data_IF_083519016787
#
_entry.id   IF_083519016787
#
_cell.length_a   1.000
_cell.length_b   1.000
_cell.length_c   1.000
_cell.angle_alpha   90.00
_cell.angle_beta   90.00
_cell.angle_gamma   90.00
#
_symmetry.space_group_name_H-M   'P 1'
#
loop_
_entity.id
_entity.type
_entity.pdbx_description
1 polymer ?
#
# COMPACT_ATOMS: atom_id res chain seq x y z
N UNK A 1 33.93 -29.29 -14.63
CA UNK A 1 33.03 -28.41 -13.46
C UNK A 1 32.45 -27.70 -14.21
N UNK A 2 31.46 -27.79 -15.14
CA UNK A 2 30.23 -26.88 -15.72
C UNK A 2 29.12 -27.23 -15.61
N UNK A 3 28.63 -28.70 -15.14
CA UNK A 3 27.22 -29.29 -14.87
C UNK A 3 26.77 -28.61 -13.44
N UNK A 4 27.79 -28.42 -12.51
CA UNK A 4 27.18 -28.18 -11.10
C UNK A 4 27.05 -26.71 -11.13
N UNK A 5 26.72 -26.22 -12.46
CA UNK A 5 26.38 -24.53 -12.19
C UNK A 5 25.22 -24.29 -12.30
N UNK A 6 24.43 -25.60 -13.23
CA UNK A 6 23.36 -25.41 -13.72
C UNK A 6 22.20 -25.15 -12.79
N UNK A 7 22.56 -26.46 -12.28
CA UNK A 7 21.64 -27.07 -11.28
C UNK A 7 21.52 -26.15 -9.95
N UNK A 8 22.29 -25.74 -9.36
CA UNK A 8 22.56 -24.44 -8.09
C UNK A 8 21.87 -23.30 -8.44
N UNK A 9 22.26 -22.92 -9.76
CA UNK A 9 21.17 -21.66 -10.50
C UNK A 9 19.70 -22.05 -10.65
N UNK A 10 19.32 -23.15 -11.36
CA UNK A 10 18.26 -23.90 -11.08
C UNK A 10 17.31 -23.51 -9.74
N UNK A 11 17.99 -24.28 -8.73
CA UNK A 11 17.07 -23.95 -7.35
C UNK A 11 17.42 -22.79 -7.20
N UNK A 12 18.79 -21.86 -7.01
CA UNK A 12 18.35 -21.17 -6.38
C UNK A 12 17.45 -19.90 -7.18
N UNK A 13 17.47 -20.08 -8.67
CA UNK A 13 15.99 -19.01 -9.26
C UNK A 13 14.73 -19.95 -8.24
N UNK A 14 14.49 -20.95 -8.19
CA UNK A 14 12.81 -21.32 -7.54
C UNK A 14 12.78 -20.53 -6.35
N UNK A 15 13.72 -20.84 -5.21
CA UNK A 15 14.48 -19.84 -4.11
C UNK A 15 13.67 -18.75 -4.26
N UNK A 16 14.67 -17.74 -5.00
CA UNK A 16 14.24 -16.44 -5.83
C UNK A 16 12.65 -15.83 -6.04
N UNK A 17 11.85 -17.25 -6.28
CA UNK A 17 10.87 -16.75 -7.02
C UNK A 17 9.82 -17.05 -5.36
N UNK A 18 10.17 -18.45 -4.54
CA UNK A 18 9.50 -17.98 -3.39
C UNK A 18 9.73 -16.88 -2.65
N UNK A 19 10.92 -16.01 -2.57
CA UNK A 19 11.17 -14.91 -1.84
C UNK A 19 10.28 -13.88 -2.62
N UNK A 20 10.23 -14.03 -3.81
CA UNK A 20 9.24 -12.64 -4.19
C UNK A 20 7.92 -12.87 -3.73
N UNK A 21 7.03 -14.65 -3.78
CA UNK A 21 6.01 -14.22 -3.57
C UNK A 21 5.68 -14.14 -2.35
N UNK A 22 6.63 -14.48 -1.21
CA UNK A 22 6.74 -13.71 0.19
C UNK A 22 6.69 -12.21 0.02
N UNK A 23 7.37 -11.92 -0.71
CA UNK A 23 7.50 -10.21 -0.74
C UNK A 23 5.76 -9.84 -0.96
N UNK A 24 5.07 -10.67 -2.13
CA UNK A 24 3.48 -10.47 -2.85
C UNK A 24 2.68 -10.69 -1.46
N UNK A 25 2.81 -11.55 -0.46
CA UNK A 25 2.30 -12.02 0.02
C UNK A 25 2.14 -10.64 1.44
N UNK A 26 3.30 -10.09 1.58
CA UNK A 26 3.84 -8.92 2.43
C UNK A 26 2.61 -7.33 2.02
N UNK A 27 2.91 -7.69 0.25
CA UNK A 27 1.85 -6.56 -0.29
C UNK A 27 0.80 -6.62 0.23
N UNK A 28 0.23 -7.60 0.26
CA UNK A 28 -1.26 -7.58 0.38
C UNK A 28 -2.13 -7.77 1.58
N UNK A 29 -1.10 -7.70 2.81
CA UNK A 29 -0.58 -7.66 4.17
C UNK A 29 -0.24 -5.72 4.32
N UNK A 30 -0.38 -5.53 3.49
CA UNK A 30 -0.17 -3.74 3.35
C UNK A 30 0.89 -3.35 4.27
N UNK A 31 2.16 -4.66 4.38
CA UNK A 31 3.23 -4.15 4.92
C UNK A 31 4.66 -3.65 4.28
N UNK A 32 5.70 -2.69 4.48
CA UNK A 32 6.25 -1.88 4.31
C UNK A 32 7.74 -3.03 3.73
N UNK A 33 7.97 -4.05 4.54
CA UNK A 33 8.80 -5.35 3.93
C UNK A 33 8.98 -5.84 2.55
N UNK A 34 7.28 -5.66 2.35
CA UNK A 34 7.16 -5.70 0.64
C UNK A 34 8.16 -5.47 -0.02
N UNK A 35 9.09 -4.10 -0.08
CA UNK A 35 9.72 -3.33 -0.93
C UNK A 35 10.75 -3.66 -0.18
N UNK A 36 11.16 -3.92 0.33
CA UNK A 36 12.77 -4.90 0.77
C UNK A 36 12.48 -6.12 0.39
N UNK A 37 12.01 -6.98 0.27
CA UNK A 37 12.15 -7.80 -0.29
C UNK A 37 12.00 -8.04 -1.66
N UNK A 38 11.36 -7.18 -2.37
CA UNK A 38 10.53 -6.89 -4.26
C UNK A 38 12.03 -6.26 -4.35
N UNK A 39 12.63 -5.24 -3.32
CA UNK A 39 13.84 -4.69 -4.60
C UNK A 39 15.38 -5.80 -4.48
N UNK A 40 15.48 -6.46 -3.06
CA UNK A 40 16.36 -7.48 -3.25
C UNK A 40 15.85 -8.45 -4.18
N UNK A 41 14.82 -9.09 -4.58
CA UNK A 41 14.37 -10.32 -5.84
C UNK A 41 14.92 -9.42 -7.38
N UNK A 42 14.24 -8.67 -6.64
CA UNK A 42 14.05 -8.11 -8.50
C UNK A 42 15.89 -7.49 -8.98
N UNK A 43 16.56 -7.20 -8.20
CA UNK A 43 18.32 -6.66 -8.30
C UNK A 43 19.02 -7.96 -8.58
N UNK A 44 18.39 -9.28 -7.72
CA UNK A 44 19.18 -10.76 -8.54
C UNK A 44 18.69 -11.37 -9.57
N UNK A 45 17.21 -10.65 -9.86
CA UNK A 45 16.75 -11.01 -11.32
C UNK A 45 17.69 -10.80 -11.92
N UNK A 46 17.85 -9.12 -12.14
CA UNK A 46 18.48 -8.06 -13.29
C UNK A 46 19.60 -8.70 -13.51
N UNK A 47 20.58 -9.28 -12.53
CA UNK A 47 21.56 -10.34 -13.09
C UNK A 47 21.81 -11.46 -13.28
N UNK A 48 20.68 -12.25 -12.86
CA UNK A 48 20.62 -13.77 -13.90
C UNK A 48 20.18 -12.91 -15.17
N UNK A 49 19.51 -12.33 -15.78
CA UNK A 49 18.58 -11.55 -16.88
C UNK A 49 19.49 -11.37 -17.38
N UNK A 50 20.33 -10.68 -17.43
CA UNK A 50 21.58 -10.06 -18.09
C UNK A 50 22.32 -11.69 -18.28
N UNK A 51 23.28 -12.04 -17.09
CA UNK A 51 23.74 -13.15 -17.64
C UNK A 51 23.27 -14.46 -18.71
N UNK A 52 22.03 -14.77 -18.93
CA UNK A 52 21.65 -14.99 -19.96
C UNK A 52 21.29 -14.45 -21.08
N UNK A 53 21.56 -13.28 -21.07
CA UNK A 53 21.12 -12.65 -22.76
C UNK A 53 19.55 -11.56 -22.47
N UNK A 54 18.73 -12.03 -21.90
CA UNK A 54 17.67 -11.96 -21.98
C UNK A 54 17.24 -9.73 -20.91
N UNK A 55 17.91 -9.46 -22.08
CA UNK A 55 17.80 -7.76 -21.91
C UNK A 55 16.72 -6.92 -21.52
N UNK A 56 15.94 -7.57 -22.26
CA UNK A 56 14.27 -6.98 -22.22
C UNK A 56 13.89 -7.23 -20.32
N UNK A 57 14.12 -8.74 -20.00
CA UNK A 57 13.73 -8.55 -18.88
C UNK A 57 14.24 -8.05 -17.76
N UNK A 58 15.51 -8.27 -18.11
CA UNK A 58 16.82 -7.63 -17.25
C UNK A 58 15.96 -5.70 -17.30
N UNK A 59 15.94 -4.94 -17.92
CA UNK A 59 15.24 -3.89 -18.16
C UNK A 59 13.80 -3.68 -17.19
N UNK A 60 12.70 -4.44 -17.50
CA UNK A 60 11.90 -4.81 -16.49
C UNK A 60 11.98 -5.14 -15.16
N UNK A 61 13.06 -5.86 -14.70
CA UNK A 61 13.04 -6.07 -13.53
C UNK A 61 13.82 -4.98 -12.63
N UNK A 62 14.72 -4.51 -13.72
CA UNK A 62 15.22 -2.94 -13.06
C UNK A 62 14.59 -1.82 -12.86
N UNK A 63 13.71 -1.93 -13.60
CA UNK A 63 12.10 -1.01 -13.56
C UNK A 63 11.32 -1.34 -12.49
N UNK A 64 11.20 -2.50 -11.79
CA UNK A 64 10.43 -3.05 -10.64
C UNK A 64 11.42 -2.70 -9.73
N UNK A 65 13.15 -2.91 -9.38
CA UNK A 65 13.46 -2.10 -8.41
C UNK A 65 13.30 -0.81 -8.22
N UNK A 66 13.66 0.25 -9.36
CA UNK A 66 13.11 1.48 -9.29
C UNK A 66 11.60 1.47 -8.39
N UNK A 67 10.72 0.60 -9.04
CA UNK A 67 9.53 1.18 -8.59
C UNK A 67 9.53 0.80 -6.56
N UNK A 68 10.31 -0.23 -6.62
CA UNK A 68 10.03 -1.33 -4.87
C UNK A 68 10.97 0.37 -4.29
N UNK A 69 11.75 0.68 -4.14
CA UNK A 69 12.39 2.04 -4.15
C UNK A 69 11.94 2.89 -3.61
N UNK A 70 10.59 3.47 -4.49
CA UNK A 70 9.65 4.42 -4.69
C UNK A 70 8.33 4.11 -3.96
N UNK A 71 8.20 3.32 -3.96
CA UNK A 71 6.98 2.71 -2.91
C UNK A 71 7.33 2.53 -1.42
N UNK A 72 8.77 2.16 -1.55
CA UNK A 72 9.29 2.31 0.00
C UNK A 72 9.07 3.76 0.45
N UNK A 73 9.66 4.74 -0.27
CA UNK A 73 9.37 6.10 0.17
C UNK A 73 8.12 6.71 0.38
N UNK A 74 7.03 6.35 -0.96
CA UNK A 74 5.64 6.77 -0.69
C UNK A 74 4.65 6.10 0.47
N UNK A 75 4.88 4.91 0.82
CA UNK A 75 4.23 4.24 1.77
C UNK A 75 4.99 4.74 3.31
N UNK A 76 5.99 5.03 3.30
CA UNK A 76 6.06 5.89 4.43
C UNK A 76 5.88 7.27 5.02
N UNK A 77 4.86 7.71 3.65
CA UNK A 77 4.18 9.36 4.21
C UNK A 77 3.33 9.05 4.68
N UNK A 78 2.76 7.73 5.26
CA UNK A 78 1.56 6.97 6.59
C UNK A 78 0.07 7.44 5.73
N UNK A 79 -0.58 6.65 5.65
CA UNK A 79 -1.73 6.90 5.73
C UNK A 79 -2.68 7.98 6.49
N UNK A 80 -2.85 9.28 6.07
CA UNK A 80 -3.73 10.25 6.66
C UNK A 80 -4.76 9.30 6.91
N UNK A 81 -5.32 8.90 7.99
CA UNK A 81 -6.25 8.98 8.64
C UNK A 81 -6.95 10.14 8.96
N UNK A 82 -7.62 10.89 8.01
CA UNK A 82 -8.54 12.08 7.94
C UNK A 82 -9.85 11.32 9.06
N UNK A 83 -9.91 12.29 10.24
CA UNK A 83 -10.92 12.05 11.37
C UNK A 83 -11.87 13.15 10.95
N UNK A 84 -13.37 13.06 10.84
CA UNK A 84 -14.29 13.92 11.36
C UNK A 84 -14.55 13.88 12.56
N UNK A 85 -14.02 15.39 13.27
CA UNK A 85 -14.58 15.90 14.29
C UNK A 85 -16.08 16.18 14.35
N UNK A 86 -16.84 15.42 15.17
CA UNK A 86 -18.80 16.07 15.30
C UNK A 86 -18.33 17.07 16.68
N UNK A 87 -19.06 18.03 16.40
CA UNK A 87 -19.33 18.69 17.52
C UNK A 87 -20.93 18.38 18.10
N UNK A 88 -20.62 19.45 19.44
CA UNK A 88 -22.26 19.27 19.84
C UNK A 88 -22.07 20.20 20.33
N UNK A 89 -22.98 21.55 19.57
CA UNK A 89 -22.60 23.13 19.64
C UNK A 89 -21.38 24.09 20.17
N UNK A 90 -21.05 23.96 21.05
CA UNK A 90 -19.40 24.51 21.04
C UNK A 90 -18.18 23.56 21.57
N UNK A 91 -18.81 22.47 22.26
CA UNK A 91 -18.23 21.51 22.85
C UNK A 91 -17.87 20.44 21.48
N UNK A 92 -16.32 19.58 21.56
CA UNK A 92 -16.33 18.40 20.84
C UNK A 92 -16.77 17.12 21.61
N UNK A 93 -17.27 16.74 20.84
CA UNK A 93 -17.59 15.30 21.10
C UNK A 93 -16.43 14.53 21.11
N UNK A 94 -15.67 13.87 22.52
CA UNK A 94 -14.40 13.56 22.12
C UNK A 94 -14.96 11.76 22.35
N UNK A 95 -15.31 11.32 20.94
CA UNK A 95 -15.72 10.21 20.80
C UNK A 95 -15.87 9.35 19.41
N UNK A 96 -16.37 10.70 18.72
CA UNK A 96 -17.05 10.12 17.48
C UNK A 96 -16.07 10.04 16.39
N UNK A 97 -15.01 9.51 16.94
CA UNK A 97 -13.75 9.40 15.59
C UNK A 97 -14.03 8.33 14.77
N UNK A 98 -14.78 8.79 13.86
CA UNK A 98 -15.09 7.92 12.23
C UNK A 98 -13.92 7.69 11.74
N UNK A 99 -13.26 6.95 11.26
CA UNK A 99 -12.39 6.11 10.35
C UNK A 99 -13.19 6.95 8.89
N UNK A 100 -12.73 8.00 8.68
CA UNK A 100 -13.72 8.02 6.72
C UNK A 100 -12.34 8.18 5.81
N UNK A 101 -12.48 7.16 4.61
CA UNK A 101 -11.52 7.34 3.69
C UNK A 101 -11.58 8.08 2.96
N UNK A 102 -10.55 9.20 2.22
CA UNK A 102 -10.45 10.33 1.95
C UNK A 102 -11.63 10.45 0.41
N UNK A 103 -11.73 9.64 -0.22
CA UNK A 103 -12.45 10.09 -1.56
C UNK A 103 -13.73 9.56 -1.38
N UNK A 104 -14.45 8.88 -0.11
CA UNK A 104 -15.64 9.34 0.17
C UNK A 104 -15.87 10.31 0.33
N UNK A 105 -15.11 11.43 1.16
CA UNK A 105 -15.29 12.58 1.57
C UNK A 105 -15.80 13.49 0.53
N UNK A 106 -14.96 13.82 -0.30
CA UNK A 106 -15.05 14.95 -1.38
C UNK A 106 -16.05 14.16 -2.63
N UNK A 107 -17.11 14.97 -2.72
CA UNK A 107 -18.31 14.46 -2.83
C UNK A 107 -19.56 14.22 -2.54
N UNK A 108 -19.83 13.83 -0.94
CA UNK A 108 -20.81 14.29 -0.10
C UNK A 108 -21.28 15.11 -0.69
N UNK A 109 -22.47 15.40 -1.33
CA UNK A 109 -23.11 16.69 -0.99
C UNK A 109 -24.04 16.89 0.54
N UNK A 110 -24.46 17.86 1.04
CA UNK A 110 -25.18 18.20 2.56
C UNK A 110 -26.41 17.38 2.97
N UNK A 111 -27.04 16.88 1.55
CA UNK A 111 -28.02 15.66 1.76
C UNK A 111 -27.66 13.97 2.42
N UNK A 112 -26.02 13.81 1.80
CA UNK A 112 -25.80 12.70 2.10
C UNK A 112 -25.04 12.74 3.46
N UNK A 113 -24.27 13.74 3.92
CA UNK A 113 -23.88 13.82 5.18
C UNK A 113 -24.99 13.47 6.22
N UNK A 114 -26.20 14.32 5.76
CA UNK A 114 -27.52 14.18 6.91
C UNK A 114 -27.95 12.81 6.37
N UNK A 115 -27.82 12.40 5.54
CA UNK A 115 -28.69 10.98 5.48
C UNK A 115 -27.61 9.71 6.20
N UNK A 116 -26.29 10.36 6.21
CA UNK A 116 -25.36 9.07 7.26
C UNK A 116 -25.43 9.80 8.89
N UNK A 117 -25.88 11.58 9.05
CA UNK A 117 -26.27 11.50 10.41
C UNK A 117 -27.47 11.01 10.50
N UNK A 118 -28.33 10.72 9.81
CA UNK A 118 -29.76 10.30 10.53
C UNK A 118 -29.29 8.84 10.43
N UNK A 119 -28.38 7.74 9.47
CA UNK A 119 -28.52 6.52 10.02
C UNK A 119 -27.73 6.83 11.69
N UNK A 120 -26.29 7.70 12.08
CA UNK A 120 -26.24 7.85 13.43
C UNK A 120 -27.20 8.54 14.00
N UNK A 121 -28.24 9.13 14.15
CA UNK A 121 -29.50 9.63 14.59
C UNK A 121 -30.24 8.89 15.64
N UNK A 122 -29.93 7.62 15.31
CA UNK A 122 -30.51 6.29 16.27
C UNK A 122 -29.93 6.50 17.41
N UNK A 123 -28.80 6.84 17.35
CA UNK A 123 -28.34 7.57 18.78
C UNK A 123 -27.86 8.78 18.76
N UNK A 124 -28.91 9.59 18.74
CA UNK A 124 -29.07 11.52 18.60
C UNK A 124 -27.80 12.42 18.86
N UNK A 125 -27.42 12.56 18.11
CA UNK A 125 -26.58 13.90 17.67
C UNK A 125 -26.59 14.73 16.76
N UNK A 126 -26.72 16.24 16.13
CA UNK A 126 -27.28 17.06 15.35
C UNK A 126 -26.00 18.12 14.83
N UNK A 127 -26.10 18.28 13.41
CA UNK A 127 -24.92 19.38 12.50
C UNK A 127 -24.81 20.18 13.38
N UNK A 128 -23.73 20.87 12.63
CA UNK A 128 -23.81 21.40 11.17
C UNK A 128 -21.89 21.80 10.67
N UNK A 129 -21.96 22.23 9.43
CA UNK A 129 -20.91 21.98 8.44
C UNK A 129 -20.42 23.52 8.16
N UNK A 130 -19.70 23.91 8.96
CA UNK A 130 -19.08 25.38 8.90
C UNK A 130 -17.47 25.17 7.72
N UNK A 131 -17.19 25.57 6.93
CA UNK A 131 -15.88 26.14 6.41
C UNK A 131 -15.06 26.72 7.19
N UNK A 132 -14.15 26.61 7.09
CA UNK A 132 -13.01 27.09 7.88
C UNK A 132 -11.82 26.04 7.56
#
# INVERSE_FOLDING_TARGET
MLAMNSVAIYYATWLLAIVSLVGTYLNIKKQKACFIIWGFTNALWVLYDTSIGAYAQAALMLSYFVLAVHGFYEWRKGTKTSYIKIYEGRNVIEGAIAPVEKEKIVGLTTKQVAQLGNVFSRHGVLHEAGEE
#
